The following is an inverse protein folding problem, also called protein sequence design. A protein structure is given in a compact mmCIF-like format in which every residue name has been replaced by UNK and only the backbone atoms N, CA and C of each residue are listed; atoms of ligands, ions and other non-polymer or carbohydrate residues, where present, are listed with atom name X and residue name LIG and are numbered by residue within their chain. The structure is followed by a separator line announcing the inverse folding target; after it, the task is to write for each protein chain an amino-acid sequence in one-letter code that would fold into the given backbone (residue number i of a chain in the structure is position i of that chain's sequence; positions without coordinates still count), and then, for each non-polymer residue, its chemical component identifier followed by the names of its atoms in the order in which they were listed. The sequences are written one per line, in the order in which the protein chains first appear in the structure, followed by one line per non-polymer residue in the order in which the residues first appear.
data_IF_246166392760
#
_entry.id   IF_246166392760
#
_cell.length_a   1.000
_cell.length_b   1.000
_cell.length_c   1.000
_cell.angle_alpha   90.00
_cell.angle_beta   90.00
_cell.angle_gamma   90.00
#
_symmetry.space_group_name_H-M   'P 1'
#
loop_
_entity.id
_entity.type
_entity.pdbx_description
1 polymer ?
#
# COMPACT_ATOMS: atom_id res chain seq x y z
N UNK A 1 -9.21 33.50 -29.81
CA UNK A 1 -8.74 32.20 -29.85
C UNK A 1 -7.90 32.82 -28.77
N UNK A 2 -7.30 33.86 -28.20
CA UNK A 2 -5.98 34.14 -27.25
C UNK A 2 -6.52 33.83 -25.87
N UNK A 3 -8.13 34.22 -25.13
CA UNK A 3 -9.18 33.53 -24.26
C UNK A 3 -8.72 32.28 -24.06
N UNK A 4 -9.09 31.60 -24.35
CA UNK A 4 -9.44 30.37 -24.62
C UNK A 4 -7.68 29.50 -24.38
N UNK A 5 -6.69 29.74 -24.74
CA UNK A 5 -5.31 29.89 -24.53
C UNK A 5 -4.99 30.29 -23.09
N UNK A 6 -5.32 31.19 -22.80
CA UNK A 6 -4.97 31.48 -21.12
C UNK A 6 -5.60 30.52 -20.11
N UNK A 7 -6.58 30.35 -19.99
CA UNK A 7 -7.82 29.46 -19.55
C UNK A 7 -7.40 28.16 -19.17
N UNK A 8 -6.87 27.73 -20.12
CA UNK A 8 -6.29 26.08 -20.19
C UNK A 8 -4.53 26.21 -19.30
N UNK A 9 -4.06 26.97 -20.00
CA UNK A 9 -2.72 27.56 -18.90
C UNK A 9 -2.73 27.29 -17.34
N UNK A 10 -3.79 28.42 -17.27
CA UNK A 10 -4.25 28.45 -15.89
C UNK A 10 -4.72 27.58 -15.19
N UNK A 11 -5.79 26.60 -15.55
CA UNK A 11 -5.58 25.49 -15.25
C UNK A 11 -4.79 24.13 -15.14
N UNK A 12 -3.91 24.29 -16.11
CA UNK A 12 -2.44 23.50 -16.17
C UNK A 12 -2.13 23.74 -14.75
N UNK A 13 -1.28 25.07 -15.09
CA UNK A 13 -0.38 25.05 -14.06
C UNK A 13 -1.59 25.16 -12.59
N UNK A 14 -2.35 24.73 -12.55
CA UNK A 14 -3.14 25.34 -10.72
C UNK A 14 -2.91 23.49 -10.88
N UNK A 15 -3.72 22.59 -11.63
CA UNK A 15 -3.38 20.96 -11.56
C UNK A 15 -1.57 20.73 -10.85
N UNK A 16 -0.28 21.29 -11.92
CA UNK A 16 0.37 20.99 -11.32
C UNK A 16 0.88 21.12 -10.15
N UNK A 17 0.27 22.60 -9.15
CA UNK A 17 0.66 23.29 -7.80
C UNK A 17 0.13 22.02 -7.35
N UNK A 18 -1.04 21.67 -6.72
CA UNK A 18 -1.93 21.07 -6.35
C UNK A 18 -1.71 19.23 -6.44
N UNK A 19 -1.37 18.82 -7.16
CA UNK A 19 -1.52 17.42 -7.78
C UNK A 19 -0.26 16.56 -7.17
N UNK A 20 0.96 17.22 -5.91
CA UNK A 20 2.27 16.06 -5.72
C UNK A 20 1.33 16.59 -3.63
N UNK A 21 0.79 17.29 -3.42
CA UNK A 21 -0.24 16.89 -2.76
C UNK A 21 -1.37 15.96 -2.64
N UNK A 22 -2.01 15.75 -4.00
CA UNK A 22 -3.37 15.13 -3.78
C UNK A 22 -3.01 13.21 -4.46
N UNK A 23 -2.08 13.74 -5.18
CA UNK A 23 -1.09 12.09 -5.60
C UNK A 23 -0.84 10.54 -4.05
N UNK A 24 -0.54 11.60 -2.91
CA UNK A 24 -0.48 11.34 -1.94
C UNK A 24 -1.69 10.00 -1.10
N UNK A 25 -2.91 10.61 -1.62
CA UNK A 25 -3.94 10.17 -1.42
C UNK A 25 -4.92 9.49 -2.50
N UNK A 26 -3.97 9.12 -3.86
CA UNK A 26 -4.96 7.89 -4.28
C UNK A 26 -5.30 8.65 -5.12
N UNK A 27 -6.17 7.48 -6.36
CA UNK A 27 -6.64 7.92 -7.06
C UNK A 27 -8.15 9.10 -7.78
N UNK A 28 -9.05 8.92 -6.30
CA UNK A 28 -10.15 9.48 -5.88
C UNK A 28 -9.44 11.26 -5.52
N UNK A 29 -9.05 11.52 -4.76
CA UNK A 29 -7.95 12.15 -4.75
C UNK A 29 -7.77 13.24 -6.08
N UNK A 30 -7.02 12.50 -6.58
CA UNK A 30 -6.72 13.16 -7.87
C UNK A 30 -7.79 13.44 -8.40
N UNK A 31 -9.13 12.63 -8.62
CA UNK A 31 -9.91 12.89 -9.35
C UNK A 31 -10.52 14.06 -8.78
N UNK A 32 -11.21 13.86 -7.60
CA UNK A 32 -11.65 15.30 -7.20
C UNK A 32 -11.03 16.47 -7.52
N UNK A 33 -9.57 16.41 -7.27
CA UNK A 33 -8.76 18.07 -7.62
C UNK A 33 -9.27 17.93 -9.27
N UNK A 34 -8.91 17.32 -9.83
CA UNK A 34 -9.09 17.41 -11.16
C UNK A 34 -10.51 17.89 -11.94
N UNK A 35 -11.71 17.45 -11.20
CA UNK A 35 -13.18 17.88 -10.94
C UNK A 35 -13.37 19.15 -10.50
N UNK A 36 -12.62 19.31 -9.36
CA UNK A 36 -12.49 20.80 -8.68
C UNK A 36 -11.93 21.87 -9.78
N UNK A 37 -10.65 21.88 -10.54
CA UNK A 37 -10.29 22.69 -11.25
C UNK A 37 -10.74 22.87 -12.82
N UNK A 38 -11.40 21.73 -12.73
CA UNK A 38 -11.87 21.96 -14.24
C UNK A 38 -13.48 22.64 -14.42
N UNK A 39 -13.49 22.70 -13.24
CA UNK A 39 -14.89 23.30 -12.50
C UNK A 39 -14.71 24.47 -12.85
N UNK A 40 -13.45 25.18 -12.35
CA UNK A 40 -13.06 26.94 -11.89
C UNK A 40 -13.08 27.17 -13.10
N UNK A 41 -12.54 26.91 -13.70
CA UNK A 41 -11.99 27.29 -15.28
C UNK A 41 -12.85 27.02 -16.44
N UNK A 42 -13.60 26.41 -16.16
CA UNK A 42 -14.81 26.39 -17.03
C UNK A 42 -14.48 25.13 -18.42
N UNK A 43 -13.71 24.47 -17.87
CA UNK A 43 -13.17 23.35 -19.07
C UNK A 43 -14.07 21.80 -18.78
N UNK A 44 -13.29 21.01 -19.18
CA UNK A 44 -13.95 19.64 -18.44
C UNK A 44 -12.36 18.59 -18.16
N UNK A 45 -12.63 18.04 -17.03
CA UNK A 45 -11.84 16.87 -16.68
C UNK A 45 -10.84 16.34 -17.55
N UNK A 46 -11.51 15.96 -18.74
CA UNK A 46 -10.99 15.31 -20.30
C UNK A 46 -10.20 16.09 -20.74
N UNK A 47 -10.36 17.36 -20.83
CA UNK A 47 -9.65 18.38 -21.60
C UNK A 47 -8.42 18.82 -20.56
N UNK A 48 -8.76 18.75 -19.53
CA UNK A 48 -7.35 18.97 -18.49
C UNK A 48 -6.04 18.18 -18.32
N UNK A 49 -7.27 16.58 -18.27
CA UNK A 49 -6.21 15.55 -18.45
C UNK A 49 -5.37 15.26 -19.48
N UNK A 50 -6.13 15.82 -20.63
CA UNK A 50 -5.30 15.65 -22.32
C UNK A 50 -4.21 16.66 -22.35
N UNK A 51 -4.33 17.80 -21.81
CA UNK A 51 -3.64 19.32 -21.18
C UNK A 51 -2.14 18.48 -20.33
N UNK A 52 -2.47 17.93 -19.68
CA UNK A 52 -1.21 17.48 -18.64
C UNK A 52 -0.42 16.69 -19.40
N UNK A 53 -1.15 15.40 -20.15
CA UNK A 53 -0.52 14.41 -20.57
C UNK A 53 0.34 15.08 -21.73
N UNK A 54 -0.19 16.10 -22.40
CA UNK A 54 0.49 16.59 -24.19
C UNK A 54 1.71 17.22 -23.16
N UNK A 55 1.88 17.64 -22.18
CA UNK A 55 2.91 18.49 -21.67
C UNK A 55 4.21 17.48 -21.12
N UNK A 56 3.49 16.87 -20.29
CA UNK A 56 4.30 15.89 -18.94
C UNK A 56 4.54 14.71 -19.70
N UNK A 57 4.07 14.08 -20.88
CA UNK A 57 3.89 12.76 -21.36
C UNK A 57 3.62 11.81 -20.67
N UNK A 58 3.14 11.57 -19.64
CA UNK A 58 2.49 11.08 -18.36
C UNK A 58 1.03 11.60 -18.18
N UNK A 59 -0.25 11.01 -17.86
CA UNK A 59 -1.52 11.47 -17.19
C UNK A 59 -1.13 11.57 -15.77
N UNK A 60 -1.97 12.87 -15.34
CA UNK A 60 -2.13 12.45 -13.38
C UNK A 60 -2.02 11.43 -13.21
N UNK A 61 -2.95 10.11 -13.47
CA UNK A 61 -2.93 8.87 -13.20
C UNK A 61 -1.87 8.02 -12.73
N UNK A 62 -0.62 8.32 -14.29
CA UNK A 62 0.57 7.26 -14.72
C UNK A 62 1.47 8.30 -13.62
N UNK A 63 1.50 9.13 -13.14
CA UNK A 63 2.59 9.89 -11.80
C UNK A 63 2.28 9.23 -10.76
N UNK A 64 0.65 8.93 -10.43
CA UNK A 64 0.22 8.51 -9.21
C UNK A 64 0.90 6.87 -8.78
N UNK A 65 1.12 6.18 -10.08
CA UNK A 65 1.67 5.19 -10.94
C UNK A 65 3.06 4.65 -10.42
N UNK A 66 3.46 5.42 -11.26
CA UNK A 66 5.25 5.37 -11.00
C UNK A 66 5.33 6.14 -9.58
N UNK A 67 4.80 6.66 -8.88
CA UNK A 67 5.22 7.27 -7.00
C UNK A 67 4.65 6.08 -6.54
N UNK A 68 3.54 5.15 -6.52
CA UNK A 68 3.14 3.66 -6.07
C UNK A 68 4.36 2.63 -6.32
N UNK A 69 4.90 2.71 -7.47
CA UNK A 69 5.89 1.92 -7.97
C UNK A 69 7.23 2.05 -7.78
N UNK A 70 7.54 3.90 -7.31
CA UNK A 70 8.60 4.14 -7.05
C UNK A 70 8.74 4.08 -5.12
N UNK A 71 8.05 3.23 -4.73
CA UNK A 71 8.26 2.90 -2.97
C UNK A 71 9.24 2.78 -2.93
N UNK A 72 9.95 3.44 -2.21
CA UNK A 72 11.35 3.06 -1.69
C UNK A 72 11.04 1.99 -0.49
N UNK A 73 11.33 0.49 -1.52
CA UNK A 73 10.74 -0.71 -0.29
C UNK A 73 10.80 -0.41 0.94
N UNK A 74 10.84 -1.76 2.22
CA UNK A 74 10.38 -1.38 3.27
C UNK A 74 11.94 -0.42 3.90
N UNK A 75 11.53 0.63 5.13
CA UNK A 75 12.19 1.17 5.40
C UNK A 75 13.38 0.35 6.28
N UNK A 76 14.38 0.77 6.55
CA UNK A 76 14.84 0.13 7.07
C UNK A 76 14.77 -0.73 8.93
N UNK A 77 13.67 -0.35 9.57
CA UNK A 77 12.98 -0.84 10.71
C UNK A 77 11.59 -1.48 10.12
N UNK A 78 11.47 -1.68 8.93
CA UNK A 78 10.70 -2.73 8.75
C UNK A 78 11.73 -3.98 8.07
N UNK A 79 12.71 -3.78 7.53
CA UNK A 79 13.34 -4.63 7.19
C UNK A 79 13.90 -5.53 8.15
N UNK A 80 14.58 -4.73 9.54
CA UNK A 80 14.72 -5.45 10.77
C UNK A 80 13.84 -6.25 11.23
N UNK A 81 12.67 -5.55 11.34
CA UNK A 81 11.31 -6.44 12.03
C UNK A 81 10.98 -7.75 11.02
N UNK A 82 11.46 -7.75 9.78
CA UNK A 82 11.04 -8.70 8.51
C UNK A 82 11.82 -9.56 8.93
N UNK A 83 13.43 -9.18 9.05
CA UNK A 83 14.08 -10.54 9.67
C UNK A 83 14.29 -10.89 10.86
N UNK A 84 13.81 -10.49 11.81
CA UNK A 84 13.26 -10.47 13.07
C UNK A 84 12.62 -11.72 13.47
N UNK A 85 11.33 -11.62 12.52
CA UNK A 85 10.20 -12.12 12.40
C UNK A 85 10.31 -13.42 11.72
N UNK A 86 11.20 -13.30 10.74
CA UNK A 86 11.45 -14.94 9.95
C UNK A 86 12.34 -15.73 10.98
N UNK A 87 12.79 -15.27 11.73
CA UNK A 87 13.93 -15.98 12.65
C UNK A 87 13.24 -16.20 13.65
N UNK A 88 12.43 -15.62 14.23
CA UNK A 88 11.30 -15.77 15.43
C UNK A 88 10.44 -17.11 14.90
N UNK A 89 9.75 -17.15 13.72
CA UNK A 89 8.81 -18.10 13.32
C UNK A 89 9.77 -19.55 13.02
N UNK A 90 11.53 -19.28 12.68
CA UNK A 90 11.81 -20.35 12.14
C UNK A 90 11.25 -20.64 11.07
N UNK A 91 11.10 -19.82 9.85
CA UNK A 91 11.04 -19.70 8.44
C UNK A 91 12.07 -20.22 7.89
N UNK A 92 11.97 -20.94 7.16
CA UNK A 92 13.09 -22.01 5.87
C UNK A 92 12.84 -21.38 4.94
N UNK A 93 13.90 -21.66 4.36
CA UNK A 93 14.87 -20.92 3.01
C UNK A 93 13.81 -21.75 1.96
N UNK A 94 13.80 -21.27 0.61
CA UNK A 94 13.52 -19.88 0.47
C UNK A 94 12.14 -18.98 1.02
N UNK A 95 12.79 -18.23 1.66
CA UNK A 95 11.82 -16.47 2.56
C UNK A 95 11.00 -16.90 1.77
N UNK A 96 9.69 -15.64 1.95
CA UNK A 96 8.45 -15.59 1.44
C UNK A 96 8.79 -14.09 0.39
N UNK A 97 8.42 -14.09 -0.84
CA UNK A 97 9.04 -12.06 -0.85
C UNK A 97 7.97 -11.40 -0.56
N UNK A 98 8.12 -10.59 0.60
CA UNK A 98 7.11 -9.82 1.00
C UNK A 98 6.66 -8.23 -0.26
N UNK A 99 5.75 -7.66 -0.63
CA UNK A 99 5.65 -7.10 -1.15
C UNK A 99 4.84 -5.77 -0.17
N UNK A 100 5.66 -4.51 -0.19
CA UNK A 100 4.60 -3.53 0.66
C UNK A 100 3.93 -2.77 -0.31
N UNK A 101 2.80 -2.22 -0.03
CA UNK A 101 1.75 -1.50 -0.78
C UNK A 101 0.85 -0.60 -0.31
N UNK A 102 0.86 0.47 -1.19
CA UNK A 102 -0.39 1.75 -0.80
C UNK A 102 -1.57 1.77 -1.55
N UNK A 103 -1.61 0.39 -2.71
CA UNK A 103 -2.68 0.52 -3.13
C UNK A 103 -3.90 -0.30 -2.17
N UNK A 104 -4.70 1.17 -2.13
CA UNK A 104 -5.92 1.13 -1.57
C UNK A 104 -7.45 0.22 -2.42
N UNK A 105 -6.92 0.32 -4.17
CA UNK A 105 -8.33 -0.24 -4.32
C UNK A 105 -8.09 -1.75 -4.44
N UNK A 106 -6.75 -2.13 -4.32
CA UNK A 106 -6.35 -3.63 -4.24
C UNK A 106 -6.90 -4.27 -2.76
N UNK A 107 -6.72 -3.46 -1.81
CA UNK A 107 -6.90 -3.43 -0.66
C UNK A 107 -8.57 -4.13 -0.28
N UNK A 108 -8.91 -2.67 -0.60
CA UNK A 108 -10.15 -2.79 -0.73
C UNK A 108 -11.00 -3.62 -1.42
N UNK A 109 -10.80 -4.29 -2.59
CA UNK A 109 -11.50 -5.22 -3.52
C UNK A 109 -10.95 -6.68 -2.52
N UNK A 110 -9.74 -6.73 -2.06
CA UNK A 110 -9.72 -8.43 -1.65
C UNK A 110 -10.07 -8.06 -0.19
N UNK A 111 -10.44 -6.88 0.13
CA UNK A 111 -11.74 -7.31 2.05
C UNK A 111 -10.22 -7.43 2.88
N UNK A 112 -9.26 -6.72 2.71
CA UNK A 112 -7.71 -7.88 3.44
C UNK A 112 -6.63 -6.61 3.55
N UNK A 113 -5.88 -6.64 4.40
CA UNK A 113 -4.56 -6.17 4.31
C UNK A 113 -3.18 -6.40 4.87
N UNK A 114 -3.49 -8.08 4.18
CA UNK A 114 -1.87 -9.03 3.96
C UNK A 114 -2.73 -9.94 3.46
N UNK A 115 -2.20 -10.79 2.71
CA UNK A 115 -2.80 -12.28 2.35
C UNK A 115 -0.93 -12.75 1.87
N UNK A 116 -1.44 -14.23 2.52
CA UNK A 116 -0.34 -15.23 1.96
C UNK A 116 -0.75 -15.51 1.00
N UNK A 117 0.46 -15.69 0.16
CA UNK A 117 0.10 -16.77 -1.02
C UNK A 117 1.04 -17.27 -1.55
N UNK A 118 0.78 -19.02 -0.85
CA UNK A 118 2.00 -20.02 -0.56
C UNK A 118 2.22 -20.31 -1.72
N UNK A 119 1.66 -20.73 -2.97
CA UNK A 119 1.51 -21.39 -4.03
C UNK A 119 2.70 -20.89 -4.71
N UNK A 120 3.37 -18.81 -4.58
CA UNK A 120 4.08 -18.34 -5.25
C UNK A 120 4.79 -18.28 -4.42
N UNK A 121 5.29 -17.95 -2.88
CA UNK A 121 5.81 -17.68 -1.95
C UNK A 121 6.33 -16.49 -1.53
N UNK A 122 4.54 -15.90 -1.91
CA UNK A 122 4.24 -14.38 -1.65
C UNK A 122 3.73 -13.87 -0.56
N UNK A 123 4.19 -12.92 -0.09
CA UNK A 123 3.18 -11.81 0.81
C UNK A 123 2.53 -10.55 0.29
N UNK A 124 1.69 -10.19 0.19
CA UNK A 124 1.39 -8.90 0.50
C UNK A 124 0.80 -8.17 1.46
N UNK A 125 1.16 -6.89 1.48
CA UNK A 125 0.97 -6.02 2.70
C UNK A 125 0.62 -4.28 2.28
N UNK A 126 -0.81 -4.26 2.56
CA UNK A 126 -1.32 -2.78 2.38
C UNK A 126 -0.53 -1.86 3.84
N UNK A 127 0.25 -1.12 3.51
CA UNK A 127 1.20 0.01 3.70
C UNK A 127 0.29 1.35 4.51
N UNK A 128 -0.90 1.62 3.29
CA UNK A 128 -1.22 3.21 3.46
C UNK A 128 -2.09 3.38 3.99
N UNK A 129 -2.12 4.76 4.66
CA UNK A 129 -2.39 5.12 5.70
C UNK A 129 -2.50 4.41 7.07
N UNK A 130 -1.68 3.88 7.39
CA UNK A 130 -1.55 2.63 9.05
C UNK A 130 0.10 3.23 9.37
N UNK A 131 -0.40 3.11 10.59
CA UNK A 131 0.44 3.09 11.61
C UNK A 131 1.62 1.80 11.25
N UNK A 132 2.40 1.99 11.87
CA UNK A 132 3.78 1.17 11.98
C UNK A 132 3.71 0.04 12.51
N UNK A 133 2.71 0.30 14.06
CA UNK A 133 2.33 -1.03 14.87
C UNK A 133 1.35 -2.25 14.09
N UNK A 134 0.14 -1.59 13.37
CA UNK A 134 -0.60 -2.25 12.63
C UNK A 134 -0.12 -3.00 11.38
N UNK A 135 1.06 -2.36 10.53
CA UNK A 135 1.68 -2.91 9.51
C UNK A 135 2.50 -4.09 10.08
N UNK A 136 3.15 -3.73 11.21
CA UNK A 136 3.86 -5.12 11.79
C UNK A 136 3.96 -6.15 12.25
N UNK A 137 2.32 -5.97 12.96
CA UNK A 137 1.46 -6.81 13.53
C UNK A 137 0.55 -7.98 12.18
N UNK A 138 0.51 -7.06 11.08
CA UNK A 138 0.25 -7.87 9.48
C UNK A 138 1.11 -8.42 9.09
N UNK A 139 2.53 -8.05 8.75
CA UNK A 139 3.35 -8.68 8.77
C UNK A 139 3.65 -10.27 9.56
N UNK A 140 3.37 -10.05 10.57
CA UNK A 140 3.39 -10.57 11.38
C UNK A 140 2.58 -12.08 11.34
N UNK A 141 1.12 -11.66 11.33
CA UNK A 141 0.43 -12.82 10.92
C UNK A 141 0.62 -13.60 9.50
N UNK A 142 0.84 -12.92 8.61
CA UNK A 142 1.14 -13.75 7.06
C UNK A 142 2.14 -14.44 7.42
N UNK A 143 3.15 -14.02 8.09
CA UNK A 143 4.53 -14.73 8.45
C UNK A 143 3.96 -16.02 9.35
N UNK A 144 3.14 -15.79 9.80
CA UNK A 144 2.73 -17.23 10.75
C UNK A 144 2.09 -17.82 9.99
N UNK A 145 1.08 -17.59 8.96
CA UNK A 145 0.61 -18.71 7.96
C UNK A 145 1.68 -19.15 7.10
N UNK A 146 2.29 -18.31 6.35
CA UNK A 146 3.46 -18.78 5.85
C UNK A 146 4.15 -20.12 6.72
N UNK A 147 4.50 -19.86 7.70
CA UNK A 147 5.57 -21.30 8.83
C UNK A 147 3.80 -22.11 8.91
N UNK A 148 2.84 -22.11 9.16
CA UNK A 148 1.72 -23.26 9.22
C UNK A 148 1.99 -23.87 7.78
N UNK A 149 1.98 -23.44 6.52
CA UNK A 149 1.79 -23.69 4.86
C UNK A 149 3.26 -24.75 5.21
N UNK A 150 4.31 -24.55 5.74
CA UNK A 150 5.67 -24.81 5.48
C UNK A 150 5.65 -26.21 6.48
N UNK A 151 4.95 -26.24 7.51
CA UNK A 151 4.58 -27.46 8.67
C UNK A 151 3.61 -28.49 7.79
N UNK A 152 3.01 -27.74 7.00
CA UNK A 152 1.59 -28.49 6.51
C UNK A 152 0.49 -28.70 7.41
N UNK A 153 0.11 -27.51 8.24
CA UNK A 153 -0.69 -27.12 9.03
C UNK A 153 -2.01 -26.54 8.10
N UNK A 154 -1.60 -25.87 6.82
CA UNK A 154 -2.87 -25.10 6.16
C UNK A 154 -2.81 -25.92 4.53
N UNK A 155 -4.14 -26.34 4.16
CA UNK A 155 -4.48 -26.38 3.29
C UNK A 155 -5.38 -25.87 2.75
N UNK A 156 -5.70 -25.78 1.29
CA UNK A 156 -6.25 -24.60 0.81
C UNK A 156 -7.27 -24.91 1.18
N UNK A 157 -8.17 -23.43 1.91
CA UNK A 157 -9.39 -23.28 1.94
C UNK A 157 -9.42 -23.08 3.86
N UNK A 158 -8.66 -23.78 4.27
CA UNK A 158 -8.76 -24.12 6.09
C UNK A 158 -8.70 -22.48 6.50
N UNK A 159 -8.51 -21.33 5.95
CA UNK A 159 -7.97 -20.06 6.64
C UNK A 159 -9.51 -19.06 6.29
N UNK A 160 -9.92 -18.89 7.16
CA UNK A 160 -11.39 -18.26 7.14
C UNK A 160 -11.52 -17.52 8.62
N UNK A 161 -12.00 -16.40 8.63
CA UNK A 161 -12.41 -15.44 9.54
C UNK A 161 -12.92 -16.13 10.98
N UNK A 162 -11.71 -17.11 11.94
CA UNK A 162 -12.42 -17.21 13.05
C UNK A 162 -12.18 -18.98 13.38
N UNK A 163 -11.40 -19.21 11.98
CA UNK A 163 -10.67 -20.40 12.27
C UNK A 163 -9.66 -20.41 13.21
N UNK A 164 -8.85 -21.88 13.73
CA UNK A 164 -7.99 -22.22 14.62
C UNK A 164 -7.22 -21.65 14.00
N UNK A 165 -6.74 -21.50 12.79
CA UNK A 165 -5.12 -20.87 12.30
C UNK A 165 -5.21 -19.60 12.38
N UNK A 166 -6.74 -19.30 12.29
CA UNK A 166 -6.77 -17.43 12.19
C UNK A 166 -6.36 -17.00 13.43
N UNK A 167 -7.29 -17.68 14.39
CA UNK A 167 -6.83 -17.58 15.79
C UNK A 167 -5.79 -17.48 16.48
N UNK A 168 -4.93 -18.54 15.82
CA UNK A 168 -3.14 -18.89 15.90
C UNK A 168 -2.74 -17.65 15.60
N UNK A 169 -2.59 -17.01 14.55
CA UNK A 169 -1.97 -16.19 13.79
C UNK A 169 -1.97 -14.68 14.63
N UNK A 170 -3.58 -14.58 14.96
CA UNK A 170 -3.84 -13.16 15.79
C UNK A 170 -2.91 -13.34 16.85
N UNK A 171 -3.24 -14.17 17.73
CA UNK A 171 -2.57 -14.28 18.84
C UNK A 171 -0.85 -14.57 19.04
N UNK A 172 -0.22 -14.86 18.22
CA UNK A 172 0.91 -15.33 18.02
C UNK A 172 1.36 -13.67 17.86
N UNK A 173 0.20 -12.94 16.30
CA UNK A 173 0.90 -11.35 16.24
C UNK A 173 0.84 -10.29 17.20
N UNK A 174 -0.19 -10.48 17.72
CA UNK A 174 -0.36 -9.78 18.91
C UNK A 174 0.47 -9.81 20.09
N UNK A 175 1.02 -10.87 20.40
CA UNK A 175 1.80 -11.59 21.09
C UNK A 175 3.40 -10.71 21.25
N UNK A 176 3.96 -11.32 19.38
CA UNK A 176 5.06 -10.57 19.48
C UNK A 176 5.10 -9.25 18.63
N UNK A 177 4.51 -8.80 18.59
CA UNK A 177 4.47 -7.18 18.49
C UNK A 177 4.74 -6.86 20.07
N UNK A 178 4.01 -7.44 20.55
CA UNK A 178 4.40 -6.24 22.24
C UNK A 178 5.75 -6.83 22.83
N UNK A 179 6.41 -8.12 22.30
CA UNK A 179 7.76 -8.56 22.76
C UNK A 179 8.69 -7.61 21.58
N UNK A 180 9.06 -7.45 20.61
CA UNK A 180 9.81 -6.57 20.03
C UNK A 180 9.08 -5.02 20.09
N UNK A 181 8.37 -4.52 20.65
CA UNK A 181 7.99 -3.24 20.46
C UNK A 181 8.76 -3.16 22.05
N UNK A 182 9.28 -3.40 23.23
CA UNK A 182 9.74 -3.44 24.51
C UNK A 182 11.30 -3.27 23.93
N UNK A 183 11.97 -4.01 22.90
CA UNK A 183 13.42 -3.58 23.10
C UNK A 183 12.95 -2.61 21.36
N UNK A 184 12.36 -2.27 20.60
CA UNK A 184 11.76 -1.05 19.89
C UNK A 184 10.75 0.26 20.27
N UNK A 185 10.62 0.51 21.22
CA UNK A 185 9.40 1.78 21.50
C UNK A 185 9.24 2.44 20.79
N UNK A 186 10.35 2.83 19.45
CA UNK A 186 10.00 3.83 18.59
C UNK A 186 8.70 3.86 17.54
N UNK A 187 8.60 1.74 17.66
CA UNK A 187 7.41 1.77 16.55
C UNK A 187 5.92 2.10 17.33
N UNK A 188 5.68 2.74 18.05
CA UNK A 188 4.27 2.93 18.79
C UNK A 188 4.46 4.58 18.57
N UNK A 189 5.27 5.29 18.10
CA UNK A 189 5.32 7.12 18.36
C UNK A 189 4.67 7.06 16.79
#
# INVERSE_FOLDING_TARGET
MRAKHFITESALSELEQYLPNHIKHGHHAVDDLMKKIAQRHSITSDALHDLFKRKHKKSPHDLLKDRLEEDDGPDDQTKEFIQWSLKTLHIQQPHPEITLSKDAEKAQQGHHTGVNIPAQNKIWIYIGNRNQVDVFRTIFHELVHARQYQLGMIKSGDSYPGSPIEVLADAMAGKYIKIYGKEHPEIYQ
#
